data_IF_278111369719
#
_entry.id   IF_278111369719
#
_cell.length_a   1.000
_cell.length_b   1.000
_cell.length_c   1.000
_cell.angle_alpha   90.00
_cell.angle_beta   90.00
_cell.angle_gamma   90.00
#
_symmetry.space_group_name_H-M   'P 1'
#
loop_
_entity.id
_entity.type
_entity.pdbx_description
1 polymer ?
#
# COMPACT_ATOMS: atom_id res chain seq x y z
N UNK A 1 -18.65 -18.01 -7.80
CA UNK A 1 -19.91 -17.20 -6.60
C UNK A 1 -19.01 -16.92 -5.10
N UNK A 2 -18.36 -17.38 -4.97
CA UNK A 2 -18.20 -17.19 -3.51
C UNK A 2 -17.43 -14.89 -3.74
N UNK A 3 -16.36 -15.32 -4.97
CA UNK A 3 -15.82 -13.85 -5.07
C UNK A 3 -16.76 -12.70 -5.60
N UNK A 4 -17.37 -12.91 -6.62
CA UNK A 4 -19.01 -12.51 -6.61
C UNK A 4 -19.41 -11.63 -5.41
N UNK A 5 -20.04 -12.82 -4.50
CA UNK A 5 -20.61 -12.77 -3.59
C UNK A 5 -19.93 -11.10 -2.73
N UNK A 6 -19.09 -11.68 -2.29
CA UNK A 6 -17.79 -10.95 -1.53
C UNK A 6 -17.30 -9.26 -2.28
N UNK A 7 -17.25 -8.87 -3.38
CA UNK A 7 -17.05 -8.18 -4.09
C UNK A 7 -18.02 -6.96 -3.97
N UNK A 8 -19.76 -7.61 -4.12
CA UNK A 8 -20.97 -6.81 -4.27
C UNK A 8 -21.05 -6.74 -2.62
N UNK A 9 -21.08 -7.98 -1.50
CA UNK A 9 -21.39 -7.67 -0.07
C UNK A 9 -20.45 -6.58 1.14
N UNK A 10 -19.62 -6.25 0.10
CA UNK A 10 -18.11 -5.87 0.97
C UNK A 10 -18.82 -4.20 1.07
N UNK A 11 -18.55 -2.98 -0.26
CA UNK A 11 -19.63 -1.88 0.31
C UNK A 11 -20.67 -1.97 0.66
N UNK A 12 -21.58 -2.61 0.72
CA UNK A 12 -22.52 -2.69 1.33
C UNK A 12 -22.28 -2.83 3.20
N UNK A 13 -21.70 -3.33 3.20
CA UNK A 13 -21.47 -3.07 4.81
C UNK A 13 -21.03 -4.70 5.41
N UNK A 14 -20.30 -5.59 4.60
CA UNK A 14 -20.06 -6.93 4.90
C UNK A 14 -19.21 -6.41 5.76
N UNK A 15 -18.66 -7.09 7.11
CA UNK A 15 -17.57 -6.92 8.27
C UNK A 15 -16.80 -7.92 7.77
N UNK A 16 -17.42 -9.52 8.03
CA UNK A 16 -16.94 -10.53 7.95
C UNK A 16 -17.19 -11.60 7.34
N UNK A 17 -16.45 -12.40 7.12
CA UNK A 17 -16.84 -14.06 6.66
C UNK A 17 -15.44 -14.83 6.49
N UNK A 18 -16.11 -16.03 6.70
CA UNK A 18 -15.24 -17.31 6.26
C UNK A 18 -15.16 -17.73 5.26
N UNK A 19 -14.22 -17.85 4.75
CA UNK A 19 -13.73 -18.08 3.73
C UNK A 19 -12.81 -19.36 3.31
N UNK A 20 -12.48 -19.96 1.78
CA UNK A 20 -11.29 -20.98 1.65
C UNK A 20 -10.46 -19.53 0.92
N UNK A 21 -9.99 -18.39 1.31
CA UNK A 21 -9.73 -17.69 0.60
C UNK A 21 -8.38 -17.91 -0.56
N UNK A 22 -7.60 -19.04 -0.61
CA UNK A 22 -6.55 -19.66 -1.14
C UNK A 22 -7.46 -19.85 -2.59
N UNK A 23 -8.55 -20.55 -2.47
CA UNK A 23 -9.41 -20.68 -3.43
C UNK A 23 -9.99 -19.58 -4.38
N UNK A 24 -10.50 -18.18 -3.94
CA UNK A 24 -11.07 -17.39 -4.65
C UNK A 24 -10.33 -17.27 -5.98
N UNK A 25 -10.90 -17.00 -6.71
CA UNK A 25 -10.24 -16.42 -8.39
C UNK A 25 -10.58 -15.08 -7.63
N UNK A 26 -9.74 -14.13 -8.75
CA UNK A 26 -9.45 -12.50 -8.84
C UNK A 26 -10.97 -12.23 -9.47
N UNK A 27 -11.46 -11.36 -9.04
CA UNK A 27 -13.03 -10.89 -9.89
C UNK A 27 -13.06 -10.83 -11.15
N UNK A 28 -11.79 -10.14 -11.42
CA UNK A 28 -11.41 -9.68 -12.96
C UNK A 28 -10.69 -10.65 -13.66
N UNK A 29 -10.62 -11.54 -13.38
CA UNK A 29 -9.93 -13.10 -14.02
C UNK A 29 -11.47 -14.22 -14.16
N UNK A 30 -12.31 -13.78 -14.05
CA UNK A 30 -14.36 -14.74 -13.98
C UNK A 30 -14.30 -14.11 -15.32
N UNK A 31 -14.40 -14.89 -16.15
CA UNK A 31 -15.20 -14.48 -18.20
C UNK A 31 -16.42 -13.87 -17.97
N UNK A 32 -16.61 -13.13 -18.41
CA UNK A 32 -17.90 -11.93 -17.95
C UNK A 32 -19.12 -12.64 -18.44
N UNK A 33 -19.17 -13.92 -19.28
CA UNK A 33 -20.42 -14.59 -19.27
C UNK A 33 -20.67 -15.54 -18.24
N UNK A 34 -19.88 -16.03 -17.74
CA UNK A 34 -19.86 -17.02 -16.24
C UNK A 34 -19.88 -15.60 -15.33
N UNK A 35 -19.32 -14.37 -15.34
CA UNK A 35 -19.63 -13.67 -14.34
C UNK A 35 -21.26 -12.60 -14.13
N UNK A 36 -21.35 -12.82 -15.35
CA UNK A 36 -22.82 -12.27 -15.59
C UNK A 36 -23.88 -13.14 -14.89
N UNK A 37 -23.96 -14.76 -15.02
CA UNK A 37 -24.83 -15.59 -14.64
C UNK A 37 -24.39 -15.75 -13.27
N UNK A 38 -23.23 -15.71 -12.69
CA UNK A 38 -23.27 -15.61 -11.30
C UNK A 38 -23.75 -14.27 -10.60
N UNK A 39 -23.50 -13.03 -11.17
CA UNK A 39 -24.15 -12.27 -10.59
C UNK A 39 -25.63 -12.18 -10.75
N UNK A 40 -26.12 -12.44 -11.77
CA UNK A 40 -27.79 -12.86 -12.23
C UNK A 40 -28.30 -13.66 -10.76
N UNK A 41 -27.50 -14.82 -10.58
CA UNK A 41 -28.21 -15.51 -9.63
C UNK A 41 -27.53 -14.66 -8.13
N UNK A 42 -26.63 -14.58 -7.83
CA UNK A 42 -26.18 -13.91 -6.01
C UNK A 42 -27.28 -12.76 -5.68
N UNK A 43 -27.54 -12.05 -6.98
CA UNK A 43 -28.51 -10.83 -6.89
C UNK A 43 -30.16 -10.80 -7.03
N UNK A 44 -30.15 -12.15 -7.36
CA UNK A 44 -31.51 -12.61 -7.99
C UNK A 44 -32.16 -11.60 -9.10
N UNK A 45 -31.67 -10.83 -9.72
CA UNK A 45 -32.22 -9.95 -10.54
C UNK A 45 -32.73 -11.04 -11.49
N UNK A 46 -32.96 -11.81 -12.14
CA UNK A 46 -33.49 -12.73 -13.76
C UNK A 46 -34.02 -14.34 -12.79
N UNK A 47 -35.61 -14.11 -13.05
CA UNK A 47 -36.14 -15.56 -12.68
C UNK A 47 -35.81 -16.47 -13.19
N UNK A 48 -35.25 -16.62 -14.32
CA UNK A 48 -34.39 -17.78 -15.13
C UNK A 48 -32.69 -18.30 -14.77
N UNK A 49 -32.48 -16.84 -13.97
CA UNK A 49 -30.37 -16.96 -13.45
C UNK A 49 -30.47 -18.54 -12.89
N UNK A 50 -31.39 -19.09 -12.41
CA UNK A 50 -30.66 -20.51 -11.84
C UNK A 50 -30.68 -21.68 -12.91
N UNK A 51 -31.74 -21.37 -14.41
CA UNK A 51 -31.88 -22.39 -14.87
C UNK A 51 -30.51 -21.96 -15.95
N UNK A 52 -30.66 -20.71 -16.47
CA UNK A 52 -29.09 -20.53 -16.97
C UNK A 52 -27.83 -21.08 -16.82
N UNK A 53 -27.68 -21.41 -14.92
CA UNK A 53 -26.28 -20.90 -14.50
C UNK A 53 -26.13 -22.79 -14.83
N UNK A 54 -27.27 -23.46 -14.09
CA UNK A 54 -27.31 -25.00 -14.46
C UNK A 54 -26.81 -25.41 -16.09
N UNK A 55 -27.34 -24.97 -17.00
CA UNK A 55 -27.00 -24.87 -18.66
C UNK A 55 -25.53 -24.67 -18.80
N UNK A 56 -25.08 -23.53 -18.00
CA UNK A 56 -23.96 -23.07 -18.18
C UNK A 56 -22.95 -24.47 -17.58
N UNK A 57 -23.22 -24.78 -16.27
CA UNK A 57 -22.75 -26.10 -15.49
C UNK A 57 -22.24 -27.24 -16.40
N UNK A 58 -23.68 -27.84 -16.69
CA UNK A 58 -24.22 -28.84 -17.72
C UNK A 58 -22.69 -28.92 -18.93
N UNK A 59 -22.73 -27.59 -19.96
CA UNK A 59 -21.59 -27.83 -20.95
C UNK A 59 -20.43 -27.73 -20.31
N UNK A 60 -19.81 -26.86 -19.64
CA UNK A 60 -18.40 -27.08 -18.75
C UNK A 60 -18.08 -28.71 -18.05
N UNK A 61 -19.15 -29.15 -17.76
CA UNK A 61 -18.93 -30.44 -17.35
C UNK A 61 -18.57 -31.07 -18.62
N UNK A 62 -19.89 -31.29 -19.81
CA UNK A 62 -19.21 -32.26 -20.84
C UNK A 62 -18.15 -32.00 -21.49
N UNK A 63 -17.78 -30.06 -21.71
CA UNK A 63 -16.12 -29.99 -22.11
C UNK A 63 -15.11 -30.66 -21.29
N UNK A 64 -15.24 -30.71 -20.08
CA UNK A 64 -14.18 -31.54 -19.25
C UNK A 64 -14.12 -32.86 -19.40
N UNK A 65 -15.33 -33.50 -19.32
CA UNK A 65 -15.41 -35.08 -20.36
C UNK A 65 -14.78 -34.96 -21.58
N UNK A 66 -15.06 -34.25 -22.53
CA UNK A 66 -14.41 -34.59 -23.59
C UNK A 66 -12.84 -34.14 -23.90
N UNK A 67 -12.30 -33.66 -22.33
CA UNK A 67 -11.04 -33.67 -22.49
C UNK A 67 -10.24 -34.71 -21.25
N UNK A 68 -10.98 -35.75 -20.70
CA UNK A 68 -10.66 -36.72 -20.13
C UNK A 68 -9.70 -37.90 -21.14
N UNK A 69 -8.35 -37.91 -21.37
CA UNK A 69 -7.70 -39.12 -21.94
C UNK A 69 -6.50 -38.39 -22.25
N UNK A 70 -5.90 -38.80 -20.75
CA UNK A 70 -4.05 -38.54 -20.69
C UNK A 70 -3.55 -37.38 -20.57
N UNK A 71 -2.73 -36.81 -19.59
CA UNK A 71 -1.97 -36.26 -18.99
C UNK A 71 -1.96 -35.27 -20.02
N UNK A 72 -2.66 -33.78 -20.42
CA UNK A 72 -2.28 -33.00 -20.88
C UNK A 72 -1.85 -32.02 -20.18
N UNK A 73 -0.74 -31.40 -19.28
CA UNK A 73 0.00 -30.78 -18.44
C UNK A 73 1.07 -30.13 -19.29
N UNK A 74 1.06 -30.52 -20.50
CA UNK A 74 2.26 -29.25 -21.41
C UNK A 74 1.57 -28.95 -22.96
N UNK A 75 2.16 -27.86 -22.45
CA UNK A 75 1.98 -26.75 -23.87
C UNK A 75 1.00 -26.25 -24.48
N UNK A 76 -0.40 -25.66 -23.56
CA UNK A 76 -0.41 -24.67 -23.64
C UNK A 76 0.46 -23.70 -23.51
N UNK A 77 1.58 -22.49 -24.60
CA UNK A 77 1.88 -21.70 -24.31
C UNK A 77 1.03 -20.72 -23.58
N UNK A 78 0.86 -20.23 -22.32
CA UNK A 78 0.35 -19.72 -21.58
C UNK A 78 0.17 -18.09 -22.37
N UNK A 79 -1.05 -17.60 -22.64
CA UNK A 79 -0.62 -16.62 -23.90
C UNK A 79 -0.36 -15.53 -23.49
N UNK A 80 -0.31 -15.18 -22.03
CA UNK A 80 0.59 -14.19 -21.46
C UNK A 80 2.13 -14.23 -21.61
N UNK A 81 2.60 -15.28 -21.95
CA UNK A 81 3.79 -15.87 -22.22
C UNK A 81 4.39 -14.87 -23.74
N UNK A 82 3.25 -14.45 -24.38
CA UNK A 82 3.75 -14.20 -25.62
C UNK A 82 3.74 -12.56 -25.60
N UNK A 83 3.26 -11.83 -24.26
CA UNK A 83 3.00 -10.52 -24.29
C UNK A 83 4.94 -10.42 -24.01
N UNK A 84 5.11 -8.72 -24.25
CA UNK A 84 6.26 -7.83 -23.65
C UNK A 84 6.68 -8.47 -22.11
N UNK A 85 7.70 -8.04 -21.66
CA UNK A 85 8.47 -8.64 -20.53
C UNK A 85 7.56 -7.50 -19.42
N UNK A 86 7.35 -6.39 -19.88
CA UNK A 86 6.87 -5.66 -18.53
C UNK A 86 5.46 -6.12 -18.38
N UNK A 87 4.62 -6.43 -19.52
CA UNK A 87 3.17 -6.98 -19.05
C UNK A 87 3.58 -8.74 -18.64
N UNK A 88 4.14 -9.71 -18.62
CA UNK A 88 4.31 -10.60 -18.22
C UNK A 88 5.31 -10.68 -16.86
N UNK A 89 6.08 -9.60 -16.22
CA UNK A 89 6.23 -9.00 -14.84
C UNK A 89 4.90 -8.58 -14.37
N UNK A 90 3.91 -7.46 -14.83
CA UNK A 90 2.75 -6.99 -13.99
C UNK A 90 1.54 -8.47 -13.86
N UNK A 91 1.92 -9.14 -14.95
CA UNK A 91 0.80 -10.33 -15.01
C UNK A 91 1.17 -11.70 -14.04
N UNK A 92 2.61 -11.73 -13.57
CA UNK A 92 3.24 -12.50 -12.51
C UNK A 92 2.74 -12.07 -11.03
N UNK A 93 3.15 -10.92 -11.03
CA UNK A 93 2.91 -10.14 -9.87
C UNK A 93 1.01 -10.04 -9.47
N UNK A 94 0.29 -9.73 -10.31
CA UNK A 94 -0.71 -9.93 -10.26
C UNK A 94 -1.50 -10.95 -9.84
N UNK A 95 -0.98 -12.07 -10.55
CA UNK A 95 -1.51 -13.54 -10.29
C UNK A 95 -0.72 -14.36 -8.85
N UNK A 96 0.06 -13.50 -8.79
CA UNK A 96 0.98 -14.28 -7.80
C UNK A 96 1.92 -15.59 -7.98
N UNK A 97 2.45 -15.62 -9.51
CA UNK A 97 3.38 -16.73 -9.92
C UNK A 97 4.78 -16.55 -10.29
N UNK A 98 5.47 -17.28 -9.33
CA UNK A 98 6.93 -16.91 -9.22
C UNK A 98 7.57 -18.30 -9.92
N UNK A 99 7.01 -18.88 -11.00
CA UNK A 99 7.96 -19.55 -12.01
C UNK A 99 9.01 -19.31 -12.47
N UNK A 100 8.52 -18.17 -13.31
CA UNK A 100 9.37 -17.44 -14.48
C UNK A 100 9.61 -15.68 -13.67
N UNK A 101 9.74 -15.44 -12.68
CA UNK A 101 9.73 -14.58 -12.48
C UNK A 101 11.16 -13.44 -12.42
N UNK A 102 11.74 -14.61 -12.25
CA UNK A 102 13.71 -14.44 -12.68
C UNK A 102 13.89 -14.39 -13.75
N UNK A 103 13.55 -15.39 -15.03
CA UNK A 103 13.80 -15.19 -16.27
C UNK A 103 13.29 -14.12 -17.02
N UNK A 104 11.91 -13.70 -16.44
CA UNK A 104 11.28 -12.57 -17.05
C UNK A 104 12.17 -10.91 -16.39
N UNK A 105 13.02 -10.97 -14.90
CA UNK A 105 13.52 -10.07 -14.44
C UNK A 105 14.81 -9.58 -15.43
N UNK A 106 15.24 -10.99 -15.86
CA UNK A 106 16.36 -11.18 -16.41
C UNK A 106 16.76 -10.46 -17.56
N UNK A 107 15.79 -10.94 -18.14
CA UNK A 107 15.47 -10.45 -19.81
C UNK A 107 15.32 -8.62 -19.79
N UNK A 108 14.51 -7.87 -18.58
CA UNK A 108 14.59 -6.69 -18.40
C UNK A 108 16.15 -6.17 -18.19
N UNK A 109 16.92 -6.87 -17.75
CA UNK A 109 18.50 -6.44 -17.63
C UNK A 109 19.02 -6.72 -18.85
N UNK A 110 18.71 -7.82 -19.66
CA UNK A 110 19.44 -8.23 -20.62
C UNK A 110 19.15 -7.48 -22.19
N UNK A 111 17.97 -7.45 -22.63
CA UNK A 111 17.38 -7.08 -23.13
C UNK A 111 16.66 -5.67 -23.44
N UNK A 112 16.05 -4.69 -22.17
CA UNK A 112 16.24 -3.71 -22.12
C UNK A 112 17.23 -2.86 -21.34
N UNK A 113 17.95 -3.36 -20.99
CA UNK A 113 19.87 -2.81 -20.61
C UNK A 113 19.17 -2.22 -19.56
N UNK A 114 18.04 -2.38 -18.78
CA UNK A 114 17.36 -1.85 -17.79
C UNK A 114 18.76 -2.04 -16.23
N UNK A 115 18.96 -1.08 -15.52
CA UNK A 115 19.46 -1.19 -14.23
C UNK A 115 18.73 -1.99 -13.20
N UNK A 116 18.98 -2.40 -12.54
CA UNK A 116 18.46 -3.39 -11.49
C UNK A 116 17.42 -2.35 -10.96
N UNK A 117 17.78 -1.11 -10.25
CA UNK A 117 17.16 -0.24 -9.65
C UNK A 117 15.99 0.06 -10.41
N UNK A 118 16.14 0.52 -11.54
CA UNK A 118 15.17 1.07 -13.21
C UNK A 118 14.17 -0.20 -13.07
N UNK A 119 14.40 -1.31 -12.98
CA UNK A 119 13.37 -2.92 -12.69
C UNK A 119 12.90 -3.02 -11.69
N UNK A 120 13.01 -2.45 -10.25
CA UNK A 120 12.21 -2.26 -9.19
C UNK A 120 11.46 -1.39 -9.75
N UNK A 121 11.86 -0.16 -9.88
CA UNK A 121 11.09 0.98 -10.49
C UNK A 121 10.29 0.75 -10.91
N UNK A 122 10.47 0.39 -12.08
CA UNK A 122 9.28 0.18 -13.18
C UNK A 122 8.56 -0.42 -12.93
N UNK A 123 8.74 -1.76 -14.37
CA UNK A 123 8.05 -2.87 -14.21
C UNK A 123 7.27 -3.54 -13.25
N UNK A 124 8.19 -3.41 -11.96
CA UNK A 124 7.95 -4.42 -10.82
C UNK A 124 6.71 -3.27 -10.05
N UNK A 125 7.48 -2.16 -9.83
CA UNK A 125 6.81 -1.13 -9.01
C UNK A 125 4.89 -1.10 -9.52
N UNK A 126 5.32 -0.85 -11.60
CA UNK A 126 4.04 -0.87 -12.23
C UNK A 126 2.99 -1.95 -11.84
N UNK A 127 3.54 -2.72 -11.40
CA UNK A 127 2.85 -4.52 -10.93
C UNK A 127 1.60 -4.23 -9.55
N UNK A 128 3.02 -3.81 -9.01
CA UNK A 128 2.53 -3.73 -7.59
C UNK A 128 1.37 -2.86 -7.27
N UNK A 129 1.47 -1.46 -8.72
CA UNK A 129 0.27 -0.71 -8.13
C UNK A 129 -0.85 -1.11 -8.48
N UNK A 130 -1.12 -1.84 -9.44
CA UNK A 130 -1.99 -2.53 -10.09
C UNK A 130 -2.59 -3.60 -9.05
N UNK A 131 -1.55 -4.53 -7.97
CA UNK A 131 -1.88 -5.01 -6.87
C UNK A 131 -2.65 -4.43 -5.53
N UNK A 132 -2.32 -3.19 -5.87
CA UNK A 132 -2.74 -2.08 -4.88
C UNK A 132 -4.05 -1.42 -5.05
N UNK A 133 -4.10 -0.98 -6.38
CA UNK A 133 -5.53 -0.95 -6.62
C UNK A 133 -6.56 -1.94 -7.39
N UNK A 134 -6.24 -3.13 -7.24
CA UNK A 134 -7.32 -4.25 -7.69
C UNK A 134 -7.62 -4.43 -5.77
N UNK A 135 -6.72 -4.32 -4.80
CA UNK A 135 -6.79 -4.68 -3.54
C UNK A 135 -7.80 -3.59 -2.53
N UNK A 136 -7.89 -1.78 -3.10
CA UNK A 136 -8.12 -1.12 -2.40
C UNK A 136 -9.72 -0.95 -3.36
N UNK A 137 -10.15 -1.62 -4.56
CA UNK A 137 -11.21 -1.87 -4.91
C UNK A 137 -12.10 -2.77 -4.76
N UNK A 138 -11.55 -3.72 -3.60
CA UNK A 138 -12.27 -4.68 -3.14
C UNK A 138 -12.34 -6.44 -4.31
N UNK A 139 -11.68 -5.97 -5.46
CA UNK A 139 -11.40 -7.26 -6.51
C UNK A 139 -10.15 -7.82 -5.82
N UNK A 140 -9.56 -7.30 -5.34
CA UNK A 140 -8.26 -8.59 -4.73
C UNK A 140 -8.19 -8.83 -3.43
N UNK A 141 -8.03 -9.74 -2.54
CA UNK A 141 -8.18 -9.90 -1.28
C UNK A 141 -6.61 -10.08 -0.57
N UNK A 142 -6.76 -10.28 0.55
CA UNK A 142 -4.93 -9.96 1.47
C UNK A 142 -4.08 -11.11 1.27
N UNK A 143 -4.79 -12.17 1.30
CA UNK A 143 -4.04 -13.72 0.97
C UNK A 143 -3.62 -14.01 -0.59
N UNK A 144 -4.09 -12.73 -1.39
CA UNK A 144 -3.58 -13.02 -3.25
C UNK A 144 -2.86 -11.88 -3.26
N UNK A 145 -2.85 -10.34 -2.22
CA UNK A 145 -1.56 -9.40 -2.22
C UNK A 145 -0.36 -10.35 -1.64
N UNK A 146 -0.49 -11.36 -0.19
CA UNK A 146 0.73 -11.97 0.09
C UNK A 146 1.13 -13.11 -0.99
N UNK A 147 0.61 -13.40 -2.18
CA UNK A 147 1.41 -14.32 -2.62
C UNK A 147 1.87 -13.05 -3.93
N UNK A 148 1.52 -11.69 -3.89
CA UNK A 148 2.11 -10.55 -5.32
C UNK A 148 3.12 -10.87 -4.54
N UNK A 149 3.09 -10.12 -3.12
CA UNK A 149 4.19 -10.07 -2.43
C UNK A 149 5.58 -11.09 -1.99
N UNK A 150 5.07 -12.44 -2.31
CA UNK A 150 6.35 -13.20 -2.27
C UNK A 150 6.66 -12.94 -3.78
N UNK A 151 5.90 -13.03 -4.71
CA UNK A 151 6.97 -12.97 -6.33
C UNK A 151 7.88 -11.51 -6.26
N UNK A 152 7.50 -10.65 -5.39
CA UNK A 152 7.81 -9.69 -5.71
C UNK A 152 9.41 -9.64 -5.03
N UNK A 153 9.40 -10.14 -3.83
CA UNK A 153 10.44 -10.39 -2.88
C UNK A 153 11.11 -11.49 -3.61
N UNK A 154 11.18 -12.59 -4.33
CA UNK A 154 11.62 -13.64 -5.42
C UNK A 154 12.21 -12.70 -5.88
N UNK A 155 12.01 -11.80 -6.93
CA UNK A 155 12.22 -10.96 -7.99
C UNK A 155 13.36 -9.82 -7.59
N UNK A 156 13.07 -9.29 -6.27
CA UNK A 156 13.66 -8.43 -5.67
C UNK A 156 15.17 -9.06 -4.79
N UNK A 157 15.45 -10.28 -4.33
CA UNK A 157 15.74 -11.24 -4.20
C UNK A 157 17.15 -11.39 -5.03
N UNK A 158 16.59 -11.85 -6.63
CA UNK A 158 17.76 -12.13 -7.73
C UNK A 158 18.66 -10.83 -7.92
N UNK A 159 17.80 -9.66 -8.22
CA UNK A 159 18.53 -8.33 -8.37
C UNK A 159 19.16 -7.42 -7.13
N UNK A 160 19.32 -8.38 -6.07
CA UNK A 160 20.15 -7.16 -4.35
C UNK A 160 21.45 -7.65 -4.87
N UNK A 161 22.10 -8.92 -5.51
CA UNK A 161 23.58 -9.33 -5.48
C UNK A 161 23.81 -8.64 -6.99
N UNK A 162 23.27 -7.98 -7.89
CA UNK A 162 23.56 -7.64 -8.56
C UNK A 162 24.04 -6.16 -8.51
N UNK A 163 22.65 -5.44 -7.83
CA UNK A 163 22.64 -4.43 -7.41
C UNK A 163 24.28 -3.79 -6.12
N UNK A 164 24.16 -4.87 -5.37
CA UNK A 164 25.19 -4.72 -4.57
C UNK A 164 26.88 -5.00 -5.27
N UNK A 165 26.77 -5.66 -6.16
CA UNK A 165 27.81 -6.07 -7.27
C UNK A 165 28.29 -4.01 -7.97
N UNK A 166 27.12 -3.79 -8.37
CA UNK A 166 27.04 -2.59 -9.23
C UNK A 166 27.50 -1.30 -7.97
N UNK A 167 26.71 -1.41 -6.99
CA UNK A 167 26.96 -0.79 -5.90
C UNK A 167 28.55 -0.59 -5.50
N UNK A 168 28.85 -1.59 -4.96
CA UNK A 168 30.65 -1.58 -4.87
C UNK A 168 31.24 -1.16 -5.79
N UNK A 169 31.07 -1.38 -6.78
CA UNK A 169 31.86 -0.94 -8.17
C UNK A 169 31.84 0.63 -7.87
N UNK A 170 30.49 1.39 -8.09
CA UNK A 170 30.71 2.70 -7.69
C UNK A 170 31.57 3.22 -6.70
N UNK A 171 30.53 3.05 -5.24
CA UNK A 171 31.33 3.20 -4.28
C UNK A 171 33.02 2.98 -4.22
N UNK A 172 33.67 2.05 -4.27
CA UNK A 172 34.88 1.87 -4.84
C UNK A 172 35.37 2.96 -6.09
N UNK A 173 34.77 3.29 -7.25
CA UNK A 173 34.98 4.47 -8.00
C UNK A 173 34.80 5.96 -7.41
N UNK A 174 33.39 6.27 -6.40
CA UNK A 174 33.25 7.18 -6.05
C UNK A 174 34.13 7.53 -4.25
N UNK A 175 34.84 6.40 -3.97
CA UNK A 175 35.36 6.66 -2.49
C UNK A 175 34.30 6.41 -1.53
N UNK A 176 32.97 5.86 -1.86
CA UNK A 176 32.46 5.42 -0.62
C UNK A 176 32.29 4.30 -0.12
N UNK A 177 31.71 3.76 0.86
CA UNK A 177 31.59 2.63 1.84
C UNK A 177 30.89 1.36 0.95
N UNK A 178 32.08 1.05 0.13
CA UNK A 178 30.95 -0.24 -0.43
C UNK A 178 30.34 -1.25 0.07
N UNK A 179 29.74 -1.43 1.69
CA UNK A 179 29.14 -2.31 2.38
C UNK A 179 27.81 -1.81 3.24
N UNK A 180 27.82 -0.54 2.52
CA UNK A 180 26.47 0.23 2.96
C UNK A 180 25.02 -0.11 1.95
N UNK A 181 24.09 -0.76 2.62
CA UNK A 181 22.84 -1.42 1.84
C UNK A 181 22.23 -0.11 1.14
N UNK A 182 22.05 -0.15 0.13
CA UNK A 182 21.19 0.90 -0.80
C UNK A 182 19.83 0.77 -0.71
N UNK A 183 19.37 1.35 0.60
CA UNK A 183 17.80 1.73 0.20
C UNK A 183 17.04 3.04 -0.13
N UNK A 184 16.20 2.59 -0.90
CA UNK A 184 15.25 3.53 -1.38
C UNK A 184 15.19 4.96 -0.12
N UNK A 185 14.83 4.36 0.95
CA UNK A 185 14.47 5.22 2.46
C UNK A 185 14.55 4.40 3.49
N UNK A 186 14.23 5.46 4.43
CA UNK A 186 14.30 4.29 5.70
C UNK A 186 12.88 4.90 6.46
N UNK A 187 11.87 4.17 6.84
CA UNK A 187 10.68 4.04 7.20
C UNK A 187 10.57 3.52 8.81
N UNK A 188 10.40 4.52 9.90
CA UNK A 188 10.24 4.26 10.90
C UNK A 188 8.55 3.96 10.89
N UNK A 189 8.72 3.09 11.90
CA UNK A 189 6.53 2.71 12.11
C UNK A 189 6.56 2.54 13.66
N UNK A 190 5.97 2.98 13.84
CA UNK A 190 5.15 2.53 15.69
C UNK A 190 3.84 2.80 15.71
N UNK A 191 3.74 1.86 16.83
CA UNK A 191 1.99 1.97 17.48
C UNK A 191 2.22 2.62 18.65
N UNK A 192 1.08 3.64 18.56
CA UNK A 192 1.59 4.75 19.50
C UNK A 192 0.97 4.61 20.94
N UNK A 193 1.93 5.17 21.86
CA UNK A 193 1.64 4.81 23.35
C UNK A 193 0.08 4.17 24.36
N UNK A 194 -0.04 3.39 24.65
CA UNK A 194 -1.49 3.11 25.04
C UNK A 194 -2.09 2.23 24.26
N UNK A 195 -1.39 1.94 22.97
CA UNK A 195 -2.55 1.06 21.49
C UNK A 195 -1.28 0.05 21.39
N UNK A 196 -1.82 -1.16 21.25
CA UNK A 196 -1.37 -2.50 21.21
C UNK A 196 -2.04 -3.33 20.02
N UNK A 197 -2.71 -2.57 19.36
CA UNK A 197 -3.18 -2.71 17.70
C UNK A 197 -2.36 -2.60 16.32
N UNK A 198 -1.60 -3.77 15.91
CA UNK A 198 -0.50 -4.10 15.33
C UNK A 198 -0.67 -4.25 13.71
N UNK A 199 -1.81 -4.90 13.96
CA UNK A 199 -2.03 -5.93 12.29
C UNK A 199 -1.94 -4.50 10.97
N UNK A 200 -2.70 -3.25 11.11
CA UNK A 200 -2.18 -2.69 10.17
C UNK A 200 -1.18 -2.31 9.86
N UNK A 201 -0.59 -1.73 11.29
CA UNK A 201 0.95 -1.53 11.24
C UNK A 201 2.35 -2.78 10.18
N UNK A 202 2.01 -3.79 10.39
CA UNK A 202 2.78 -4.82 10.07
C UNK A 202 2.66 -5.12 8.99
N UNK A 203 1.35 -5.23 8.36
CA UNK A 203 0.71 -5.19 7.10
C UNK A 203 1.63 -4.03 5.99
N UNK A 204 1.57 -2.75 6.92
CA UNK A 204 2.26 -1.21 5.85
C UNK A 204 3.69 -1.71 6.50
N UNK A 205 4.33 -2.40 7.12
CA UNK A 205 5.83 -2.51 6.71
C UNK A 205 6.04 -3.79 5.81
N UNK A 206 5.35 -4.73 5.83
CA UNK A 206 5.51 -5.82 4.74
C UNK A 206 5.49 -4.99 3.85
N UNK A 207 4.29 -3.85 3.01
CA UNK A 207 4.47 -3.53 1.71
C UNK A 207 5.76 -2.90 1.47
N UNK A 208 5.95 -1.56 2.40
CA UNK A 208 6.99 -0.89 2.34
C UNK A 208 8.33 -1.85 2.15
N UNK A 209 8.44 -2.69 2.79
CA UNK A 209 9.94 -3.62 2.74
C UNK A 209 9.77 -3.97 1.06
N UNK A 210 8.74 -4.72 0.76
CA UNK A 210 8.70 -5.09 -0.89
C UNK A 210 9.09 -4.15 -1.76
N UNK A 211 8.71 -2.95 -1.75
CA UNK A 211 9.31 -1.57 -2.49
C UNK A 211 10.74 -0.44 -1.61
N UNK A 212 11.49 -1.88 -1.25
CA UNK A 212 12.98 -1.94 -1.56
C UNK A 212 13.19 -0.23 0.02
N UNK A 213 12.07 -0.44 0.93
CA UNK A 213 12.41 0.52 1.86
C UNK A 213 13.01 0.14 3.05
N UNK A 214 13.66 0.55 3.98
CA UNK A 214 14.50 -0.25 5.30
C UNK A 214 13.16 0.36 6.00
N UNK A 215 12.50 -0.63 6.75
CA UNK A 215 11.18 -0.55 7.79
C UNK A 215 11.71 -0.75 9.20
N UNK A 216 11.77 -0.07 9.90
CA UNK A 216 12.32 0.19 11.60
C UNK A 216 10.96 -0.24 12.19
N UNK A 217 10.74 -0.97 12.53
CA UNK A 217 9.13 -1.19 13.89
C UNK A 217 9.73 -1.18 15.10
N UNK A 218 9.38 -0.34 15.36
CA UNK A 218 9.60 -0.10 17.02
C UNK A 218 8.56 -0.80 17.92
N UNK A 219 7.14 -1.54 17.04
CA UNK A 219 6.54 -2.47 17.92
C UNK A 219 5.13 -1.27 18.45
N UNK A 220 4.39 -2.20 19.46
CA UNK A 220 3.22 -1.39 20.14
C UNK A 220 3.51 -0.82 21.17
N UNK A 221 2.59 0.13 21.24
CA UNK A 221 2.61 1.04 22.93
C UNK A 221 3.61 1.65 23.09
N UNK A 222 4.14 2.12 21.90
CA UNK A 222 5.94 3.22 21.81
C UNK A 222 5.68 4.41 22.36
N UNK A 223 6.26 4.57 23.52
CA UNK A 223 6.43 6.21 24.47
C UNK A 223 7.31 7.07 23.34
N UNK A 224 6.64 8.73 22.79
CA UNK A 224 7.30 9.30 22.30
C UNK A 224 8.45 9.50 21.79
N UNK A 225 9.12 10.08 23.14
CA UNK A 225 10.71 9.55 23.67
C UNK A 225 11.49 9.11 22.96
N UNK A 226 11.27 7.60 23.08
CA UNK A 226 11.61 6.56 21.96
C UNK A 226 11.42 6.78 20.74
N UNK A 227 10.54 7.02 19.58
CA UNK A 227 9.70 7.39 18.56
C UNK A 227 10.74 8.45 17.66
N UNK A 228 10.98 8.95 18.79
CA UNK A 228 12.00 10.59 18.23
C UNK A 228 13.48 10.42 18.68
N UNK A 229 13.80 9.62 19.49
CA UNK A 229 15.25 9.44 19.78
C UNK A 229 15.55 8.19 18.47
N UNK A 230 14.76 7.19 18.41
CA UNK A 230 15.04 6.36 17.48
C UNK A 230 14.86 6.61 15.57
N UNK A 231 14.02 7.69 15.87
CA UNK A 231 14.19 8.71 14.18
C UNK A 231 15.56 9.20 14.39
N UNK A 232 16.06 9.93 15.21
CA UNK A 232 17.35 10.52 15.07
C UNK A 232 18.54 9.32 14.73
N UNK A 233 18.63 8.29 15.83
CA UNK A 233 19.77 7.59 15.70
C UNK A 233 19.84 6.72 14.13
N UNK A 234 18.67 6.30 13.44
CA UNK A 234 18.27 5.18 12.35
C UNK A 234 18.20 6.57 11.48
N UNK A 235 18.34 7.68 11.34
CA UNK A 235 18.25 8.63 10.35
C UNK A 235 17.09 8.78 9.54
N UNK A 236 15.73 8.85 10.23
CA UNK A 236 14.57 8.05 10.05
C UNK A 236 14.25 9.37 8.61
N UNK A 237 13.85 8.85 7.38
CA UNK A 237 12.97 9.84 5.81
C UNK A 237 11.76 9.96 6.35
N UNK A 238 11.21 8.86 6.76
CA UNK A 238 9.55 9.21 7.70
C UNK A 238 9.40 8.53 8.50
N UNK A 239 8.07 8.76 9.55
CA UNK A 239 8.03 8.50 10.63
C UNK A 239 6.60 8.05 10.44
N UNK A 240 6.16 7.07 10.42
CA UNK A 240 4.32 6.37 10.35
C UNK A 240 4.47 6.15 11.97
N UNK A 241 2.91 6.87 12.48
CA UNK A 241 1.87 6.55 13.61
C UNK A 241 0.87 5.45 13.49
N UNK A 242 0.35 4.60 14.10
CA UNK A 242 -0.22 3.82 13.87
C UNK A 242 -1.38 3.98 15.16
N UNK A 243 -2.42 3.66 15.17
CA UNK A 243 -3.83 3.86 16.33
C UNK A 243 -4.74 3.43 16.07
N UNK A 244 -5.63 2.46 16.74
CA UNK A 244 -6.91 1.53 16.52
C UNK A 244 -8.00 2.80 17.41
N UNK A 245 -7.62 3.21 18.77
CA UNK A 245 -8.17 3.48 19.50
C UNK A 245 -8.55 5.17 19.68
N UNK A 246 -9.46 5.81 20.60
CA UNK A 246 -9.30 6.91 20.33
C UNK A 246 -8.48 7.34 21.03
N UNK A 247 -7.84 7.07 22.34
CA UNK A 247 -6.55 7.84 23.27
C UNK A 247 -5.48 7.85 22.37
N UNK A 248 -5.88 6.85 21.32
CA UNK A 248 -4.53 7.04 20.39
C UNK A 248 -3.77 8.28 19.74
N UNK A 249 -5.44 9.12 19.19
CA UNK A 249 -5.38 10.41 18.71
C UNK A 249 -4.86 11.13 19.02
N UNK A 250 -5.05 11.37 20.45
CA UNK A 250 -4.05 12.26 21.50
C UNK A 250 -2.74 12.25 21.83
N UNK A 251 -2.23 11.06 21.77
CA UNK A 251 -0.77 10.44 21.56
C UNK A 251 -0.11 11.01 20.17
N UNK A 252 -1.00 10.85 18.60
CA UNK A 252 -0.61 10.83 17.69
C UNK A 252 -0.29 12.81 17.67
N UNK A 253 -1.05 13.33 18.15
CA UNK A 253 -1.30 15.29 18.12
C UNK A 253 0.19 15.50 19.38
N UNK A 254 0.15 14.78 20.32
CA UNK A 254 1.56 14.64 21.43
C UNK A 254 2.65 14.47 20.50
N UNK A 255 2.50 13.03 19.66
CA UNK A 255 4.12 13.57 18.98
C UNK A 255 4.15 14.66 18.45
N UNK A 256 3.52 15.08 17.45
CA UNK A 256 3.54 15.97 16.61
C UNK A 256 4.36 17.64 16.97
N UNK A 257 3.43 17.98 18.20
CA UNK A 257 4.09 18.76 18.93
C UNK A 257 5.59 18.29 19.27
N UNK A 258 6.02 17.70 19.99
CA UNK A 258 7.07 16.96 20.66
C UNK A 258 8.12 16.91 19.27
N UNK A 259 8.18 16.65 17.88
CA UNK A 259 9.07 16.78 16.95
C UNK A 259 9.06 17.86 16.20
N UNK A 260 7.75 19.16 16.48
CA UNK A 260 8.15 20.27 16.47
C UNK A 260 9.06 21.14 17.27
N UNK A 261 9.01 20.83 18.37
CA UNK A 261 9.55 21.43 19.96
C UNK A 261 11.16 20.80 19.36
N UNK A 262 11.36 19.51 18.99
CA UNK A 262 12.97 19.28 19.20
C UNK A 262 12.91 19.86 17.48
N UNK A 263 12.48 20.47 17.14
CA UNK A 263 12.79 21.09 15.61
C UNK A 263 13.14 19.56 14.23
N UNK A 264 12.62 18.82 14.69
CA UNK A 264 12.66 17.41 13.92
C UNK A 264 11.43 17.66 12.61
N UNK A 265 11.76 17.63 11.33
CA UNK A 265 11.21 18.06 10.46
C UNK A 265 10.87 16.93 9.40
N UNK A 266 10.91 15.91 9.73
CA UNK A 266 10.93 14.39 8.58
C UNK A 266 9.11 14.72 8.81
N UNK A 267 8.63 13.94 7.35
CA UNK A 267 7.42 13.94 7.43
C UNK A 267 6.88 12.95 8.40
N UNK A 268 5.40 13.25 9.11
CA UNK A 268 4.75 12.42 9.51
C UNK A 268 3.68 11.78 9.11
N UNK A 269 3.43 9.83 8.96
CA UNK A 269 2.28 9.84 8.09
C UNK A 269 1.33 9.17 9.72
N UNK A 270 0.17 9.71 9.25
CA UNK A 270 -0.67 9.12 10.73
C UNK A 270 -1.70 7.75 9.42
N UNK A 271 -1.84 6.52 10.33
CA UNK A 271 -2.86 5.55 9.96
C UNK A 271 -3.25 5.14 11.45
N UNK A 272 -4.22 3.89 10.72
CA UNK A 272 -4.92 3.19 11.59
C UNK A 272 -6.74 3.64 11.49
N UNK A 273 -7.31 2.56 12.07
CA UNK A 273 -8.67 2.74 12.45
C UNK A 273 -9.84 3.53 12.63
N UNK A 274 -8.83 4.46 13.85
CA UNK A 274 -9.83 5.75 14.39
C UNK A 274 -9.17 6.89 13.56
N UNK A 275 -7.93 7.01 12.75
CA UNK A 275 -7.70 8.09 11.99
C UNK A 275 -8.68 8.38 11.34
N UNK A 276 -8.16 9.83 10.45
CA UNK A 276 -9.27 10.42 9.36
C UNK A 276 -8.17 11.28 8.81
N UNK A 277 -8.12 11.77 7.31
CA UNK A 277 -8.40 12.78 6.75
C UNK A 277 -8.86 14.34 7.82
N UNK A 278 -9.99 14.67 8.33
CA UNK A 278 -10.27 15.10 8.70
C UNK A 278 -9.73 15.79 10.46
N UNK A 279 -9.71 14.42 11.02
CA UNK A 279 -9.24 14.61 12.43
C UNK A 279 -7.16 14.87 12.17
N UNK A 280 -7.02 14.54 11.01
CA UNK A 280 -5.09 14.72 10.99
C UNK A 280 -5.45 16.58 10.87
N UNK A 281 -6.23 16.73 9.65
CA UNK A 281 -6.09 18.05 9.32
C UNK A 281 -6.72 19.03 10.43
N UNK A 282 -7.35 18.82 10.81
CA UNK A 282 -7.90 19.97 12.45
C UNK A 282 -7.36 19.88 13.36
N UNK A 283 -6.70 18.24 13.97
CA UNK A 283 -5.84 18.41 15.07
C UNK A 283 -4.56 18.36 15.07
N UNK A 284 -4.32 17.32 14.13
CA UNK A 284 -2.64 16.73 14.05
C UNK A 284 -1.89 17.95 13.70
N UNK A 285 -2.35 18.18 12.25
CA UNK A 285 -1.48 19.43 10.96
C UNK A 285 -1.59 20.39 11.41
N UNK A 286 -1.63 21.27 12.76
CA UNK A 286 -1.49 22.45 13.17
C UNK A 286 -0.36 22.25 14.00
N UNK A 287 -0.35 21.37 14.85
CA UNK A 287 0.69 21.33 16.18
C UNK A 287 2.56 21.15 15.51
N UNK A 288 2.29 20.47 14.08
CA UNK A 288 3.32 20.13 13.55
C UNK A 288 4.00 21.23 12.74
N UNK A 289 2.79 22.00 12.07
CA UNK A 289 3.04 23.28 10.90
C UNK A 289 3.70 24.33 11.40
N UNK A 290 2.81 24.83 12.83
CA UNK A 290 3.26 26.34 13.12
C UNK A 290 4.53 26.67 12.86
N UNK A 291 4.21 27.93 11.39
CA UNK A 291 5.47 28.57 10.96
C UNK A 291 6.15 29.73 11.93
N UNK A 292 7.42 29.99 11.85
CA UNK A 292 8.31 31.02 12.84
C UNK A 292 9.77 30.17 12.37
N UNK A 293 9.97 30.05 11.30
CA UNK A 293 11.58 29.94 11.06
C UNK A 293 11.68 29.80 9.57
N UNK A 294 11.19 31.18 8.83
CA UNK A 294 11.35 31.66 7.61
C UNK A 294 12.35 32.52 7.44
N UNK A 295 13.47 32.50 8.53
CA UNK A 295 14.54 33.32 8.15
C UNK A 295 15.65 32.98 8.08
N UNK A 296 16.18 33.44 6.62
CA UNK A 296 17.17 33.96 6.23
C UNK A 296 18.65 32.46 5.81
N UNK A 297 17.63 31.29 5.53
CA UNK A 297 19.23 30.66 4.42
C UNK A 297 18.13 29.54 3.66
N UNK A 298 18.11 29.40 2.48
CA UNK A 298 17.19 29.07 1.53
C UNK A 298 17.29 27.61 1.76
N UNK A 299 17.34 26.56 2.54
CA UNK A 299 16.57 25.23 3.14
C UNK A 299 15.65 25.19 4.02
N UNK A 300 14.34 25.28 2.85
CA UNK A 300 12.97 24.88 3.61
C UNK A 300 12.74 23.75 4.18
N UNK A 301 12.54 23.01 5.63
CA UNK A 301 12.67 22.00 5.94
C UNK A 301 10.67 21.98 5.58
N UNK A 302 10.78 21.41 4.64
CA UNK A 302 9.01 20.70 4.24
C UNK A 302 8.70 19.22 5.30
N UNK A 303 8.94 19.30 6.43
CA UNK A 303 8.23 18.41 7.12
C UNK A 303 6.53 18.71 6.99
N UNK A 304 5.77 17.84 7.59
CA UNK A 304 4.18 17.50 7.09
C UNK A 304 3.68 16.45 7.60
N UNK A 305 2.50 16.54 7.95
CA UNK A 305 1.41 15.47 8.33
C UNK A 305 0.80 14.71 7.56
N UNK A 306 0.49 13.36 6.87
CA UNK A 306 0.07 13.17 6.24
C UNK A 306 -1.15 12.11 6.31
N UNK A 307 -2.35 11.73 6.05
CA UNK A 307 -3.17 10.61 6.78
C UNK A 307 -2.98 9.91 5.62
N UNK A 308 -2.50 8.82 5.56
CA UNK A 308 -2.97 7.51 4.86
C UNK A 308 -3.43 6.26 5.11
N UNK A 309 -4.20 6.14 4.32
CA UNK A 309 -5.83 5.57 4.33
C UNK A 309 -5.63 3.83 5.01
N UNK A 310 -4.87 3.20 3.98
CA UNK A 310 -4.53 2.08 3.77
C UNK A 310 -2.85 1.71 3.28
N UNK A 311 -2.34 0.41 3.32
CA UNK A 311 -0.86 0.18 3.22
C UNK A 311 -0.76 -0.08 1.68
N UNK A 312 -2.02 -0.18 0.53
CA UNK A 312 -1.46 0.33 -0.63
C UNK A 312 -0.97 1.37 -0.77
N UNK A 313 -1.73 2.62 -0.27
CA UNK A 313 -1.30 4.23 -0.86
C UNK A 313 -0.14 4.13 -0.10
N UNK A 314 0.41 3.66 1.15
CA UNK A 314 1.72 4.27 1.65
C UNK A 314 2.43 4.48 0.85
N UNK A 315 3.47 3.27 -0.11
CA UNK A 315 4.39 3.18 -0.68
C UNK A 315 3.96 4.56 -1.78
N UNK A 316 2.90 4.64 -2.62
CA UNK A 316 3.13 5.98 -3.02
C UNK A 316 3.48 7.38 -2.28
N UNK A 317 2.44 7.45 -1.29
CA UNK A 317 2.70 8.70 -0.25
C UNK A 317 4.42 8.78 0.20
N UNK A 318 4.91 7.39 0.47
CA UNK A 318 6.23 7.51 0.98
C UNK A 318 7.41 7.73 -0.34
N UNK A 319 7.04 7.26 -1.82
CA UNK A 319 7.65 7.84 -2.54
C UNK A 319 7.61 9.50 -2.70
N UNK A 320 6.75 9.67 -3.07
CA UNK A 320 6.37 11.09 -3.11
C UNK A 320 7.32 12.08 -2.31
N UNK A 321 7.57 11.98 -1.08
CA UNK A 321 8.04 12.22 0.07
C UNK A 321 9.46 12.35 0.02
N UNK A 322 10.12 11.60 -0.78
CA UNK A 322 11.94 10.49 -0.56
C UNK A 322 12.22 10.78 -1.79
N UNK A 323 11.51 10.85 -2.66
CA UNK A 323 12.07 10.86 -4.24
C UNK A 323 13.18 12.35 -4.49
N UNK A 324 12.19 13.21 -4.49
CA UNK A 324 13.05 14.62 -4.73
C UNK A 324 12.44 15.90 -3.33
N UNK A 325 13.35 16.79 -3.33
CA UNK A 325 12.84 17.72 -2.86
C UNK A 325 11.61 18.41 -3.48
N UNK A 326 11.99 18.88 -4.43
CA UNK A 326 10.64 19.39 -5.56
C UNK A 326 9.51 18.66 -5.30
N UNK A 327 9.17 17.54 -5.60
CA UNK A 327 8.29 16.67 -5.44
C UNK A 327 7.66 16.31 -4.10
N UNK A 328 8.75 16.76 -3.26
CA UNK A 328 8.17 16.46 -1.29
C UNK A 328 7.16 17.80 -1.46
N UNK A 329 7.98 18.75 -2.01
CA UNK A 329 7.41 20.57 -1.97
C UNK A 329 6.12 20.31 -2.59
N UNK A 330 6.05 20.39 -3.45
CA UNK A 330 4.72 20.25 -4.30
C UNK A 330 3.69 19.38 -3.57
N UNK A 331 4.09 17.88 -3.50
CA UNK A 331 2.82 17.30 -2.77
C UNK A 331 2.58 17.82 -1.11
N UNK A 332 3.35 18.64 -0.91
CA UNK A 332 3.23 18.73 0.85
C UNK A 332 2.29 20.20 0.66
N UNK A 333 2.26 21.05 -0.31
CA UNK A 333 1.96 22.17 -0.67
C UNK A 333 -0.02 21.56 -1.06
N UNK A 334 0.06 20.82 -2.21
CA UNK A 334 -0.94 20.30 -2.26
C UNK A 334 -1.93 19.39 -0.64
N UNK A 335 -1.33 18.70 -0.09
CA UNK A 335 -2.04 18.59 0.89
C UNK A 335 -2.02 19.25 2.31
N UNK A 336 -1.54 20.73 2.46
CA UNK A 336 -2.00 21.57 2.76
C UNK A 336 -3.01 22.70 2.35
N UNK A 337 -2.96 22.90 1.07
CA UNK A 337 -4.04 23.06 0.47
C UNK A 337 -5.41 22.25 0.73
N UNK A 338 -5.28 21.12 0.60
CA UNK A 338 -6.59 20.12 0.64
C UNK A 338 -6.95 20.16 2.59
N UNK A 339 -5.98 20.33 3.52
CA UNK A 339 -6.20 20.53 4.97
C UNK A 339 -6.88 21.30 5.60
N UNK A 340 -6.05 22.91 4.81
CA UNK A 340 -6.94 24.31 4.56
C UNK A 340 -8.46 24.20 4.45
N UNK A 341 -8.86 23.92 3.64
CA UNK A 341 -10.57 23.54 3.23
C UNK A 341 -11.32 22.67 4.16
N UNK A 342 -10.19 21.43 4.29
CA UNK A 342 -11.19 20.62 5.39
C UNK A 342 -11.42 21.35 6.90
N UNK A 343 -10.23 21.92 6.92
CA UNK A 343 -10.52 23.15 8.47
C UNK A 343 -11.37 23.95 8.44
N UNK A 344 -11.64 24.87 7.48
CA UNK A 344 -12.32 25.70 7.03
C UNK A 344 -13.88 25.34 7.21
N UNK A 345 -13.94 24.41 6.44
CA UNK A 345 -15.46 23.51 6.25
C UNK A 345 -15.90 23.10 7.57
N UNK A 346 -14.99 22.47 8.45
CA UNK A 346 -14.97 21.92 10.08
C UNK A 346 -15.76 22.87 10.94
N UNK A 347 -15.00 24.29 10.98
CA UNK A 347 -15.44 25.41 11.82
C UNK A 347 -16.44 26.17 11.36
N UNK A 348 -16.89 25.91 9.47
CA UNK A 348 -18.01 26.32 9.53
C UNK A 348 -19.25 25.44 10.18
N UNK A 349 -19.35 24.09 9.77
CA UNK A 349 -20.25 23.53 10.44
C UNK A 349 -20.56 23.54 12.39
N UNK A 350 -19.36 24.39 13.05
CA UNK A 350 -19.51 24.38 14.29
C UNK A 350 -20.41 25.80 14.60
N UNK A 351 -20.68 26.59 13.60
CA UNK A 351 -21.36 27.76 14.04
C UNK A 351 -22.67 27.72 13.63
N UNK A 352 -23.35 26.68 12.88
CA UNK A 352 -24.48 26.16 12.62
C UNK A 352 -25.10 25.13 13.79
N UNK A 353 -24.18 24.83 14.82
CA UNK A 353 -25.10 23.38 15.56
C UNK A 353 -25.34 24.55 17.11
N UNK A 354 -26.80 24.72 16.82
CA UNK A 354 -27.64 25.32 18.10
C UNK A 354 -27.77 23.90 18.83
N UNK A 355 -26.80 23.87 20.10
CA UNK A 355 -26.67 23.21 21.60
C UNK A 355 -27.67 23.65 22.31
N UNK A 356 -28.30 22.82 22.70
CA UNK A 356 -29.27 23.14 23.97
C UNK A 356 -28.84 22.63 25.34
N UNK A 357 -29.13 23.51 26.51
CA UNK A 357 -28.64 23.39 27.55
C UNK A 357 -28.55 22.13 28.34
N UNK A 358 -28.39 21.54 29.32
CA UNK A 358 -28.38 20.15 29.89
C UNK A 358 -29.59 20.38 29.78
N UNK A 359 -30.45 20.74 30.97
CA UNK A 359 -31.59 20.87 31.48
C UNK A 359 -32.98 20.90 29.87
N UNK A 360 -32.40 21.18 29.04
CA UNK A 360 -33.38 21.64 27.69
C UNK A 360 -33.33 20.25 27.15
N UNK A 361 -31.82 19.13 27.13
CA UNK A 361 -31.50 18.06 26.34
C UNK A 361 -32.48 16.77 26.85
#
# INVERSE_FOLDING_TARGET
MHSVFLYHAIPKGLTMAIVNAGALPIYTDIPDDMRQLLEDVVMNVAPEATEKLLEFASELKEKKAQKGGTGGAAKAVEEWRTQGVEKRLEHSLVKGIDKFIVDDVQECLDDLQLKPLEVIEGPLMAGMSVVGDLFGSGKMFLPQVIKSARVMKKAVAHLVPIMEIENRRKALEEGLDPDRPNWAGTVLLATVKGDVHDIGKNIVGVVLGCNNFRVIDLGVMVPCDQILKKAKEEEADVIGLSGLITPSLDEMVFVAQQMRKEGMYVPLLIGGATTSRKHTAVKIWPQYEASERMESSGSVPVGGVVHVLDASRSVVVVNSLIQSAEKRIEYMEDIKEEYDALREDYYSTLVDKRWLSLDEA
#
